data_IF_971367889090
#
_entry.id   IF_971367889090
#
_cell.length_a   1.000
_cell.length_b   1.000
_cell.length_c   1.000
_cell.angle_alpha   90.00
_cell.angle_beta   90.00
_cell.angle_gamma   90.00
#
_symmetry.space_group_name_H-M   'P 1'
#
loop_
_entity.id
_entity.type
_entity.pdbx_description
1 polymer ?
#
# COMPACT_ATOMS: atom_id res chain seq x y z
N UNK A 1 -46.16 2.35 -8.94
CA UNK A 1 -46.62 1.81 -7.17
C UNK A 1 -45.92 2.64 -6.30
N UNK A 2 -46.56 3.18 -5.44
CA UNK A 2 -45.77 3.98 -4.33
C UNK A 2 -45.96 2.89 -3.12
N UNK A 3 -44.60 2.97 -2.86
CA UNK A 3 -43.64 2.54 -1.19
C UNK A 3 -43.66 3.45 -0.11
N UNK A 4 -44.49 2.84 1.11
CA UNK A 4 -45.05 4.03 2.20
C UNK A 4 -43.80 4.13 2.82
N UNK A 5 -43.61 4.78 3.63
CA UNK A 5 -42.39 5.50 4.42
C UNK A 5 -42.32 4.09 5.51
N UNK A 6 -41.24 3.66 6.23
CA UNK A 6 -41.17 2.60 7.18
C UNK A 6 -40.62 3.36 8.19
N UNK A 7 -41.41 3.52 9.55
CA UNK A 7 -41.41 4.06 10.66
C UNK A 7 -41.59 5.72 10.98
N UNK A 8 -40.99 6.61 11.25
CA UNK A 8 -40.96 7.44 11.05
C UNK A 8 -40.47 8.52 10.07
N UNK A 9 -40.18 8.00 8.93
CA UNK A 9 -39.83 8.54 7.75
C UNK A 9 -40.44 9.51 7.05
N UNK A 10 -40.34 11.20 6.85
CA UNK A 10 -40.69 11.87 6.30
C UNK A 10 -40.96 11.91 4.78
N UNK A 11 -40.83 10.75 4.33
CA UNK A 11 -40.53 10.67 2.96
C UNK A 11 -41.04 9.41 1.99
N UNK A 12 -41.50 9.16 0.86
CA UNK A 12 -41.81 8.47 0.31
C UNK A 12 -41.40 8.02 -0.99
N UNK A 13 -41.56 6.73 -1.40
CA UNK A 13 -40.77 6.63 -2.54
C UNK A 13 -42.09 5.94 -3.94
N UNK A 14 -41.77 6.23 -4.92
CA UNK A 14 -42.54 6.00 -6.17
C UNK A 14 -41.82 5.27 -7.19
N UNK A 15 -42.65 4.07 -7.76
CA UNK A 15 -41.57 3.19 -8.74
C UNK A 15 -42.76 3.23 -9.91
N UNK A 16 -42.24 3.64 -10.99
CA UNK A 16 -42.63 3.26 -12.23
C UNK A 16 -42.05 2.39 -13.21
N UNK A 17 -42.88 1.92 -14.09
CA UNK A 17 -42.82 0.68 -14.63
C UNK A 17 -41.67 0.95 -15.75
N UNK A 18 -42.19 2.30 -16.11
CA UNK A 18 -40.85 2.86 -17.60
C UNK A 18 -40.48 3.63 -17.04
N UNK A 19 -39.23 4.73 -18.07
CA UNK A 19 -38.78 5.56 -17.83
C UNK A 19 -39.54 7.15 -18.36
N UNK A 20 -40.26 6.97 -19.09
CA UNK A 20 -40.94 7.36 -19.44
C UNK A 20 -41.74 8.48 -18.49
N UNK A 21 -42.86 7.38 -18.02
CA UNK A 21 -43.98 8.17 -16.76
C UNK A 21 -43.44 8.91 -15.90
N UNK A 22 -41.68 7.93 -15.04
CA UNK A 22 -40.82 8.68 -14.24
C UNK A 22 -40.20 10.02 -14.83
N UNK A 23 -39.84 10.18 -16.10
CA UNK A 23 -39.31 11.53 -16.32
C UNK A 23 -40.68 12.36 -16.65
N UNK A 24 -41.76 12.41 -17.06
CA UNK A 24 -42.61 13.08 -17.18
C UNK A 24 -42.93 13.34 -15.70
N UNK A 25 -43.42 12.64 -14.52
CA UNK A 25 -43.25 12.46 -12.95
C UNK A 25 -42.56 13.89 -12.24
N UNK A 26 -40.78 13.67 -13.01
CA UNK A 26 -40.30 14.69 -12.66
C UNK A 26 -40.25 15.99 -13.33
N UNK A 27 -40.64 16.46 -14.30
CA UNK A 27 -40.85 17.15 -14.94
C UNK A 27 -42.22 18.30 -13.72
N UNK A 28 -42.96 17.44 -13.77
CA UNK A 28 -44.49 18.05 -13.28
C UNK A 28 -43.64 18.21 -11.19
N UNK A 29 -43.00 17.47 -11.04
CA UNK A 29 -42.93 17.65 -9.56
C UNK A 29 -41.48 18.91 -9.36
N UNK A 30 -40.44 19.54 -10.43
CA UNK A 30 -40.23 20.27 -10.57
C UNK A 30 -40.74 21.92 -10.83
N UNK A 31 -42.05 21.47 -11.76
CA UNK A 31 -43.46 23.04 -11.58
C UNK A 31 -43.48 22.92 -10.03
N UNK A 32 -43.72 21.86 -9.22
CA UNK A 32 -44.57 22.19 -8.06
C UNK A 32 -43.67 22.21 -6.83
N UNK A 33 -42.25 22.70 -7.08
CA UNK A 33 -41.19 22.90 -6.04
C UNK A 33 -41.17 21.73 -5.18
N UNK A 34 -41.61 20.42 -4.87
CA UNK A 34 -41.29 19.53 -3.97
C UNK A 34 -39.83 19.06 -4.23
N UNK A 35 -39.22 18.78 -3.09
CA UNK A 35 -37.87 18.26 -3.18
C UNK A 35 -38.13 16.67 -3.55
N UNK A 36 -37.38 16.46 -4.75
CA UNK A 36 -37.68 15.01 -5.11
C UNK A 36 -35.72 14.40 -5.38
N UNK A 37 -35.66 12.85 -5.24
CA UNK A 37 -34.24 12.49 -5.73
C UNK A 37 -34.98 11.48 -6.42
N UNK A 38 -34.18 11.37 -7.55
CA UNK A 38 -34.37 9.90 -8.49
C UNK A 38 -33.68 9.01 -7.78
N UNK A 39 -34.13 7.95 -7.13
CA UNK A 39 -33.21 6.70 -6.82
C UNK A 39 -32.54 6.00 -7.89
N UNK A 40 -31.16 5.73 -7.81
CA UNK A 40 -30.58 4.54 -9.18
C UNK A 40 -31.35 3.46 -8.83
N UNK A 41 -31.59 2.84 -10.34
CA UNK A 41 -31.28 1.74 -10.50
C UNK A 41 -30.71 0.59 -9.89
N UNK A 42 -31.72 -0.13 -9.53
CA UNK A 42 -31.28 -1.13 -8.92
C UNK A 42 -30.53 -2.14 -9.28
N UNK A 43 -29.98 -1.84 -10.47
CA UNK A 43 -29.08 -2.43 -11.39
C UNK A 43 -28.47 -1.86 -12.14
N UNK A 44 -27.36 -1.74 -11.26
CA UNK A 44 -26.55 -0.35 -12.14
C UNK A 44 -25.77 -0.59 -13.38
N UNK A 45 -26.15 -1.42 -13.71
CA UNK A 45 -24.86 -2.37 -14.50
C UNK A 45 -25.98 -2.12 -16.38
N UNK A 46 -25.13 -1.68 -17.28
CA UNK A 46 -25.52 -0.99 -18.41
C UNK A 46 -24.95 -1.75 -19.66
N UNK A 47 -25.08 -2.18 -20.62
CA UNK A 47 -23.84 -2.49 -21.74
C UNK A 47 -23.94 -1.29 -22.96
N UNK A 48 -24.64 -0.22 -22.46
CA UNK A 48 -24.79 1.33 -23.48
C UNK A 48 -25.67 2.52 -22.73
N UNK A 49 -25.00 3.80 -23.22
CA UNK A 49 -25.22 4.72 -22.46
C UNK A 49 -25.46 5.31 -23.50
N UNK A 50 -26.32 6.82 -23.17
CA UNK A 50 -26.42 7.75 -24.08
C UNK A 50 -24.78 8.80 -23.75
N UNK A 51 -23.64 8.49 -24.45
CA UNK A 51 -22.66 9.20 -24.33
C UNK A 51 -22.06 9.78 -25.65
N UNK A 52 -21.45 10.78 -25.50
CA UNK A 52 -21.36 11.52 -26.88
C UNK A 52 -20.18 10.87 -27.80
N UNK A 53 -19.21 10.45 -26.88
CA UNK A 53 -18.32 9.53 -27.51
C UNK A 53 -18.03 8.61 -27.49
N UNK A 54 -17.22 7.61 -27.70
CA UNK A 54 -16.86 5.90 -28.15
C UNK A 54 -17.27 5.18 -28.62
N UNK A 55 -17.10 4.30 -28.88
CA UNK A 55 -17.89 3.05 -29.89
C UNK A 55 -18.98 3.17 -29.39
N UNK A 56 -19.75 3.49 -30.60
CA UNK A 56 -20.81 3.35 -31.31
C UNK A 56 -21.51 1.60 -30.94
N UNK A 57 -22.50 1.48 -30.36
CA UNK A 57 -23.24 0.61 -30.46
C UNK A 57 -24.28 -0.04 -31.40
N UNK A 58 -24.54 -1.19 -32.24
CA UNK A 58 -25.12 -1.63 -33.44
C UNK A 58 -26.40 -0.90 -33.02
N UNK A 59 -27.43 -0.27 -33.96
CA UNK A 59 -29.02 -0.08 -33.50
C UNK A 59 -29.58 -1.10 -33.63
N UNK A 60 -30.34 -1.59 -32.24
CA UNK A 60 -31.10 -2.39 -32.03
C UNK A 60 -32.42 -2.13 -32.02
N UNK A 61 -33.21 -2.71 -32.59
CA UNK A 61 -34.87 -1.81 -32.47
C UNK A 61 -35.20 -0.49 -32.09
N UNK A 62 -35.77 -0.13 -30.97
CA UNK A 62 -35.64 1.20 -30.44
C UNK A 62 -34.62 1.64 -30.09
N UNK A 63 -33.62 1.33 -29.92
CA UNK A 63 -32.42 1.23 -29.39
C UNK A 63 -30.94 2.00 -30.40
N UNK A 64 -31.40 2.98 -30.67
CA UNK A 64 -30.31 3.88 -31.30
C UNK A 64 -29.25 4.86 -30.90
N UNK A 65 -28.09 5.21 -31.62
CA UNK A 65 -27.34 6.20 -31.26
C UNK A 65 -26.61 6.04 -30.09
N UNK A 66 -26.63 4.53 -29.11
CA UNK A 66 -26.07 4.41 -28.10
C UNK A 66 -24.20 3.97 -28.35
N UNK A 67 -23.96 4.08 -27.35
CA UNK A 67 -22.23 3.74 -27.40
C UNK A 67 -22.10 3.20 -25.85
N UNK A 68 -21.22 2.23 -26.67
CA UNK A 68 -21.08 0.96 -25.84
C UNK A 68 -20.30 1.71 -24.09
N UNK A 69 -20.63 1.15 -23.27
CA UNK A 69 -20.39 1.79 -21.74
C UNK A 69 -18.78 0.82 -21.56
N UNK A 70 -18.07 1.95 -20.78
CA UNK A 70 -16.51 1.27 -20.76
C UNK A 70 -16.34 -0.05 -19.69
N UNK A 71 -17.69 -0.39 -18.77
CA UNK A 71 -17.72 -0.94 -17.81
C UNK A 71 -17.74 -3.12 -18.29
N UNK A 72 -18.20 -3.03 -19.44
CA UNK A 72 -18.07 -4.14 -20.60
C UNK A 72 -17.00 -4.38 -20.54
N UNK A 73 -16.02 -3.30 -20.92
CA UNK A 73 -14.72 -4.17 -21.95
C UNK A 73 -13.63 -3.85 -19.68
N UNK A 74 -14.23 -3.00 -19.28
CA UNK A 74 -12.85 -2.96 -18.42
C UNK A 74 -13.20 -4.32 -17.30
N UNK A 75 -14.06 -5.02 -17.22
CA UNK A 75 -14.06 -6.60 -16.67
C UNK A 75 -13.35 -7.65 -17.07
N UNK A 76 -13.14 -7.40 -18.45
CA UNK A 76 -11.95 -8.34 -19.12
C UNK A 76 -10.38 -7.30 -19.45
N UNK A 77 -10.14 -6.35 -18.85
CA UNK A 77 -9.18 -5.43 -18.93
C UNK A 77 -7.69 -6.70 -18.56
N UNK A 78 -8.12 -7.05 -17.39
CA UNK A 78 -6.68 -7.66 -16.72
C UNK A 78 -6.64 -8.59 -17.49
N UNK A 79 -7.26 -9.28 -17.98
CA UNK A 79 -7.14 -10.51 -19.09
C UNK A 79 -6.59 -10.19 -20.34
N UNK A 80 -7.15 -9.08 -20.60
CA UNK A 80 -5.98 -8.36 -22.45
C UNK A 80 -4.81 -7.52 -21.67
N UNK A 81 -4.48 -7.08 -20.56
CA UNK A 81 -3.19 -6.65 -20.33
C UNK A 81 -2.04 -7.90 -19.87
N UNK A 82 -2.59 -9.08 -19.10
CA UNK A 82 -1.87 -10.59 -19.32
C UNK A 82 -1.37 -10.38 -20.68
N UNK A 83 -1.92 -10.47 -21.58
CA UNK A 83 -2.28 -10.87 -23.46
C UNK A 83 -1.29 -10.34 -23.85
N UNK A 84 -1.41 -8.65 -23.76
CA UNK A 84 -0.36 -7.83 -24.38
C UNK A 84 0.98 -8.25 -23.60
N UNK A 85 1.02 -8.13 -22.33
CA UNK A 85 2.23 -8.64 -21.69
C UNK A 85 3.07 -9.52 -22.19
N UNK A 86 2.40 -10.76 -22.32
CA UNK A 86 2.97 -11.95 -22.79
C UNK A 86 3.25 -11.87 -24.39
N UNK A 87 2.61 -11.08 -25.12
CA UNK A 87 2.97 -10.84 -26.70
C UNK A 87 4.26 -10.02 -26.83
N UNK A 88 4.53 -8.98 -25.91
CA UNK A 88 5.76 -7.89 -25.65
C UNK A 88 6.25 -8.55 -25.40
N UNK A 89 6.56 -9.45 -24.38
CA UNK A 89 7.53 -10.48 -23.93
C UNK A 89 8.17 -11.33 -25.15
N UNK A 90 7.03 -12.40 -26.33
CA UNK A 90 7.68 -12.80 -27.14
C UNK A 90 8.13 -11.97 -27.98
N UNK A 91 7.64 -10.67 -28.39
CA UNK A 91 8.34 -10.37 -29.26
C UNK A 91 9.90 -10.06 -29.04
N UNK A 92 10.21 -9.80 -27.81
CA UNK A 92 11.83 -9.36 -27.45
C UNK A 92 12.49 -10.73 -26.75
N UNK A 93 12.16 -11.81 -26.70
CA UNK A 93 12.88 -13.43 -27.01
C UNK A 93 12.33 -14.22 -26.19
N UNK A 94 11.05 -13.90 -25.21
CA UNK A 94 10.45 -14.73 -24.68
C UNK A 94 11.18 -15.05 -23.18
N UNK A 95 11.53 -14.44 -22.57
CA UNK A 95 12.43 -14.64 -21.19
C UNK A 95 11.88 -14.22 -20.06
N UNK A 96 10.81 -13.69 -20.14
CA UNK A 96 10.40 -12.74 -19.04
C UNK A 96 9.22 -13.94 -18.07
N UNK A 97 8.77 -14.06 -18.73
CA UNK A 97 7.65 -14.89 -18.07
C UNK A 97 7.88 -16.59 -17.92
N UNK A 98 7.00 -17.54 -17.37
CA UNK A 98 7.02 -19.07 -16.90
C UNK A 98 6.19 -19.37 -18.63
N UNK A 99 5.52 -18.71 -18.92
CA UNK A 99 4.03 -18.74 -19.88
C UNK A 99 4.00 -18.02 -20.70
N UNK A 100 3.47 -18.29 -21.84
CA UNK A 100 3.69 -17.45 -23.00
C UNK A 100 1.88 -17.71 -23.33
N UNK A 101 1.23 -18.72 -22.58
CA UNK A 101 -0.40 -18.94 -22.96
C UNK A 101 -0.89 -18.35 -21.56
N UNK A 102 -1.62 -17.19 -21.94
CA UNK A 102 -2.87 -16.51 -20.74
C UNK A 102 -3.99 -16.84 -19.97
N UNK A 103 -3.93 -18.31 -20.80
CA UNK A 103 -4.76 -19.19 -19.59
C UNK A 103 -4.03 -19.63 -18.46
N UNK A 104 -2.65 -20.00 -18.52
CA UNK A 104 -1.89 -20.34 -17.63
C UNK A 104 -2.22 -19.89 -16.50
N UNK A 105 -2.04 -18.30 -16.58
CA UNK A 105 -2.31 -17.16 -15.35
C UNK A 105 -3.69 -17.03 -14.87
N UNK A 106 -4.57 -17.40 -15.62
CA UNK A 106 -6.61 -17.49 -15.19
C UNK A 106 -6.79 -18.08 -15.00
N UNK A 107 -6.85 -19.34 -15.40
CA UNK A 107 -7.45 -20.70 -15.31
C UNK A 107 -6.53 -21.95 -15.00
N UNK A 108 -5.60 -22.16 -14.52
CA UNK A 108 -5.07 -23.37 -13.70
C UNK A 108 -5.13 -23.62 -12.92
N UNK A 109 -4.95 -24.62 -11.82
CA UNK A 109 -5.82 -24.80 -10.63
C UNK A 109 -4.70 -24.38 -9.41
N UNK A 110 -3.76 -24.19 -10.01
CA UNK A 110 -2.87 -23.36 -8.83
C UNK A 110 -2.24 -21.32 -9.28
N UNK A 111 -3.26 -21.19 -9.93
CA UNK A 111 -3.18 -19.61 -10.38
C UNK A 111 -4.32 -19.14 -8.92
N UNK A 112 -3.96 -17.98 -9.18
CA UNK A 112 -4.69 -16.83 -7.91
C UNK A 112 -4.91 -15.53 -8.26
N UNK A 113 -5.52 -15.13 -8.35
CA UNK A 113 -5.83 -13.64 -8.65
C UNK A 113 -6.37 -13.12 -7.86
N UNK A 114 -5.80 -11.76 -6.99
CA UNK A 114 -5.98 -11.14 -6.26
C UNK A 114 -6.39 -9.28 -6.80
N UNK A 115 -7.61 -8.67 -6.96
CA UNK A 115 -8.31 -7.60 -7.41
C UNK A 115 -7.99 -6.75 -6.24
N UNK A 116 -6.84 -5.66 -6.05
CA UNK A 116 -7.10 -4.32 -5.41
C UNK A 116 -8.23 -3.51 -5.64
N UNK A 117 -9.06 -3.02 -5.07
CA UNK A 117 -10.55 -1.95 -5.83
C UNK A 117 -10.44 -1.51 -5.07
N UNK A 118 -11.36 0.53 -5.30
CA UNK A 118 -11.88 0.72 -4.73
C UNK A 118 -13.49 0.78 -4.22
N UNK A 119 -14.03 0.96 -2.91
CA UNK A 119 -15.25 0.72 -2.61
C UNK A 119 -16.12 0.93 -3.36
N UNK A 120 -16.10 1.49 -4.50
CA UNK A 120 -17.17 2.30 -5.32
C UNK A 120 -17.01 1.00 -6.54
N UNK A 121 -16.14 0.27 -6.93
CA UNK A 121 -15.93 -0.66 -7.56
C UNK A 121 -16.59 -1.96 -6.73
N UNK A 122 -16.87 -2.64 -5.75
CA UNK A 122 -17.01 -3.46 -5.77
C UNK A 122 -18.39 -4.35 -6.07
N UNK A 123 -19.02 -3.39 -6.69
CA UNK A 123 -20.39 -4.18 -7.76
C UNK A 123 -19.75 -4.72 -8.92
N UNK A 124 -19.53 -3.96 -9.28
CA UNK A 124 -18.29 -4.19 -10.98
C UNK A 124 -17.96 -5.34 -10.52
N UNK A 125 -16.30 -5.57 -9.81
CA UNK A 125 -15.93 -7.09 -9.72
C UNK A 125 -16.49 -7.59 -9.23
N UNK A 126 -17.13 -7.72 -7.77
CA UNK A 126 -17.47 -8.94 -7.53
C UNK A 126 -18.85 -9.18 -7.63
N UNK A 127 -19.45 -8.88 -8.09
CA UNK A 127 -20.76 -9.17 -8.03
C UNK A 127 -20.98 -9.50 -9.75
N UNK A 128 -20.63 -8.58 -10.76
CA UNK A 128 -21.03 -8.53 -12.19
C UNK A 128 -20.21 -9.24 -12.56
N UNK A 129 -18.91 -9.36 -12.17
CA UNK A 129 -17.42 -9.61 -13.25
C UNK A 129 -17.64 -11.67 -12.87
N UNK A 130 -17.61 -11.88 -11.89
CA UNK A 130 -17.75 -13.38 -11.88
C UNK A 130 -18.66 -14.23 -12.68
N UNK A 131 -20.29 -13.67 -12.06
CA UNK A 131 -21.24 -14.42 -13.23
C UNK A 131 -20.92 -14.24 -14.69
N UNK A 132 -20.21 -13.21 -14.83
CA UNK A 132 -19.86 -12.80 -16.44
C UNK A 132 -18.62 -13.85 -17.01
N UNK A 133 -17.85 -14.12 -16.40
CA UNK A 133 -16.95 -15.06 -16.32
C UNK A 133 -17.03 -16.90 -16.45
N UNK A 134 -18.03 -16.90 -15.62
CA UNK A 134 -18.81 -18.05 -15.67
C UNK A 134 -19.51 -18.43 -16.76
N UNK A 135 -20.22 -17.57 -17.06
CA UNK A 135 -21.32 -17.54 -18.05
C UNK A 135 -20.26 -17.84 -19.36
N UNK A 136 -19.05 -17.52 -19.36
CA UNK A 136 -18.33 -17.73 -20.62
C UNK A 136 -17.74 -19.27 -20.76
N UNK A 137 -17.75 -20.02 -20.07
CA UNK A 137 -17.25 -21.03 -19.44
C UNK A 137 -15.89 -21.27 -20.26
N UNK A 138 -15.44 -20.42 -19.83
CA UNK A 138 -13.90 -20.47 -20.44
C UNK A 138 -12.48 -20.70 -19.34
N UNK A 139 -12.91 -21.65 -17.89
CA UNK A 139 -12.75 -21.97 -16.86
C UNK A 139 -11.82 -20.98 -16.26
N UNK A 140 -12.07 -19.68 -16.01
CA UNK A 140 -11.42 -18.53 -15.54
C UNK A 140 -11.49 -19.10 -13.56
N UNK A 141 -10.96 -18.79 -13.49
CA UNK A 141 -10.58 -18.98 -11.59
C UNK A 141 -11.50 -17.81 -11.13
N UNK A 142 -11.98 -18.21 -9.88
CA UNK A 142 -12.89 -17.16 -8.94
C UNK A 142 -11.55 -16.45 -8.72
N UNK A 143 -11.46 -15.32 -8.67
CA UNK A 143 -10.65 -14.24 -7.75
C UNK A 143 -11.68 -13.73 -6.13
N UNK A 144 -9.87 -12.88 -6.02
CA UNK A 144 -10.13 -12.71 -4.18
C UNK A 144 -10.03 -10.66 -4.56
N UNK A 145 -11.40 -10.57 -4.78
CA UNK A 145 -11.26 -8.60 -4.28
C UNK A 145 -10.95 -8.18 -2.73
N UNK A 146 -9.91 -7.45 -3.10
CA UNK A 146 -9.64 -6.85 -2.09
C UNK A 146 -9.77 -5.15 -1.73
N UNK A 147 -11.09 -4.60 -1.72
CA UNK A 147 -11.50 -3.41 -1.68
C UNK A 147 -11.33 -2.69 -0.81
N UNK A 148 -10.33 -1.58 -0.79
CA UNK A 148 -10.22 0.37 -0.11
C UNK A 148 -10.87 0.90 -0.08
N UNK A 149 -11.05 1.47 1.02
CA UNK A 149 -12.05 2.90 1.60
C UNK A 149 -10.87 3.85 0.72
N UNK A 150 -12.38 4.56 0.11
CA UNK A 150 -11.41 6.12 -0.38
C UNK A 150 -10.35 6.72 0.07
N UNK A 151 -9.36 7.53 0.09
CA UNK A 151 -8.90 8.47 0.12
C UNK A 151 -9.85 9.83 0.15
N UNK A 152 -9.85 10.61 1.19
CA UNK A 152 -10.09 11.35 0.97
C UNK A 152 -9.03 12.66 1.03
N UNK A 153 -8.83 13.72 0.12
CA UNK A 153 -7.73 14.77 0.13
C UNK A 153 -8.23 16.00 0.97
N UNK A 154 -7.70 16.28 2.02
CA UNK A 154 -8.32 17.57 2.97
C UNK A 154 -9.12 17.25 3.29
N UNK A 155 -9.72 16.14 4.33
CA UNK A 155 -10.93 15.77 4.16
C UNK A 155 -12.18 15.91 3.60
N UNK A 156 -12.09 16.06 2.04
CA UNK A 156 -12.80 15.63 1.11
C UNK A 156 -12.72 14.70 0.09
N UNK A 157 -14.02 14.30 -0.92
CA UNK A 157 -13.64 13.25 -1.65
C UNK A 157 -13.45 14.14 -2.86
N UNK A 158 -12.05 13.09 -2.94
CA UNK A 158 -11.27 13.79 -4.60
C UNK A 158 -12.26 13.35 -5.76
N UNK A 159 -12.12 14.72 -6.61
CA UNK A 159 -13.03 14.14 -7.64
C UNK A 159 -12.42 15.01 -8.91
N UNK A 160 -11.83 14.60 -10.29
CA UNK A 160 -11.52 15.28 -11.23
C UNK A 160 -12.14 16.20 -11.77
N UNK A 161 -13.91 16.50 -11.30
CA UNK A 161 -14.79 17.29 -11.74
C UNK A 161 -14.98 18.73 -10.34
N UNK A 162 -14.50 17.76 -9.51
CA UNK A 162 -15.05 19.11 -8.09
C UNK A 162 -13.73 19.98 -8.06
N UNK A 163 -14.18 21.16 -6.99
CA UNK A 163 -13.92 21.96 -6.80
C UNK A 163 -12.25 22.58 -6.08
N UNK A 164 -11.85 20.91 -5.62
CA UNK A 164 -10.56 20.91 -5.15
C UNK A 164 -9.82 19.44 -5.62
N UNK A 165 -9.04 19.83 -6.65
CA UNK A 165 -8.13 18.39 -7.63
C UNK A 165 -7.54 17.53 -6.47
N UNK A 166 -7.10 16.71 -5.95
CA UNK A 166 -5.63 16.02 -5.52
C UNK A 166 -4.78 16.31 -6.73
N UNK A 167 -3.23 16.82 -5.91
CA UNK A 167 -2.18 16.60 -6.47
C UNK A 167 -1.57 15.43 -7.01
N UNK A 168 -1.44 15.45 -8.51
CA UNK A 168 -0.92 14.05 -9.07
C UNK A 168 0.62 14.05 -8.42
N UNK A 169 1.23 12.60 -8.83
CA UNK A 169 1.99 11.88 -8.27
C UNK A 169 3.59 12.66 -8.09
N UNK A 170 3.72 13.35 -9.31
CA UNK A 170 4.62 14.64 -10.12
C UNK A 170 4.77 15.35 -9.13
N UNK A 171 3.79 15.93 -8.64
CA UNK A 171 3.34 17.54 -7.76
C UNK A 171 3.56 17.04 -6.26
N UNK A 172 3.52 15.17 -5.99
CA UNK A 172 3.93 15.05 -4.48
C UNK A 172 5.24 14.98 -4.38
N UNK A 173 6.01 14.21 -5.51
CA UNK A 173 7.15 14.25 -5.48
C UNK A 173 8.45 15.39 -5.62
N UNK A 174 7.29 16.32 -5.51
CA UNK A 174 8.25 17.54 -5.38
C UNK A 174 8.95 17.98 -4.04
N UNK A 175 8.18 17.49 -2.88
CA UNK A 175 7.94 17.22 -1.48
C UNK A 175 8.42 16.00 -1.16
N UNK A 176 8.08 15.28 -1.27
CA UNK A 176 8.20 13.82 -0.98
C UNK A 176 8.79 13.03 -1.13
N UNK A 177 9.77 11.90 -0.75
CA UNK A 177 10.13 10.92 -1.54
C UNK A 177 8.99 9.64 -1.23
N UNK A 178 8.96 8.59 -2.80
CA UNK A 178 8.45 7.59 -2.91
C UNK A 178 7.98 6.89 -1.73
N UNK A 179 9.16 6.80 -1.33
CA UNK A 179 9.25 5.90 0.10
C UNK A 179 8.22 6.13 1.69
N UNK A 180 8.63 8.09 1.69
CA UNK A 180 7.65 8.58 2.45
C UNK A 180 6.15 8.38 2.72
N UNK A 181 5.87 8.58 0.85
CA UNK A 181 4.85 8.36 0.47
C UNK A 181 4.02 6.68 0.29
N UNK A 182 4.45 5.90 0.30
CA UNK A 182 4.18 4.25 0.38
C UNK A 182 4.04 4.27 2.02
N UNK A 183 4.88 4.65 2.52
CA UNK A 183 4.61 4.34 4.30
C UNK A 183 3.61 4.72 4.31
N UNK A 184 3.76 6.07 4.47
CA UNK A 184 2.29 6.90 4.86
C UNK A 184 0.70 6.35 4.81
N UNK A 185 1.03 5.68 2.86
CA UNK A 185 -0.52 5.45 2.55
C UNK A 185 -0.67 4.30 3.02
N UNK A 186 0.29 3.52 3.37
CA UNK A 186 0.14 1.55 3.95
C UNK A 186 -0.25 1.92 5.14
N UNK A 187 0.14 3.19 6.02
CA UNK A 187 -0.16 3.26 7.55
C UNK A 187 -1.68 3.70 7.41
N UNK A 188 -2.30 4.02 6.62
CA UNK A 188 -3.62 4.65 6.71
C UNK A 188 -5.15 3.41 7.24
N UNK A 189 -4.66 2.51 6.99
CA UNK A 189 -6.06 1.61 7.27
C UNK A 189 -7.21 1.79 6.64
N UNK A 190 -6.87 2.12 5.05
CA UNK A 190 -7.88 2.21 4.07
C UNK A 190 -8.79 0.71 3.77
N UNK A 191 -8.39 0.08 4.80
CA UNK A 191 -9.23 -1.36 4.42
C UNK A 191 -10.48 -1.19 5.43
N UNK A 192 -9.98 -0.36 6.82
CA UNK A 192 -11.43 -0.87 7.67
C UNK A 192 -12.35 1.09 7.61
N UNK A 193 -11.68 1.89 6.94
CA UNK A 193 -12.07 3.46 6.81
C UNK A 193 -11.76 3.98 5.98
N UNK A 194 -12.65 5.25 5.44
CA UNK A 194 -12.33 6.28 4.74
C UNK A 194 -11.06 7.22 5.49
N UNK A 195 -9.84 7.59 4.99
CA UNK A 195 -9.16 8.61 6.12
C UNK A 195 -8.63 9.64 4.92
N UNK A 196 -8.21 10.90 5.74
CA UNK A 196 -7.96 12.01 4.97
C UNK A 196 -6.21 12.10 4.90
N UNK A 197 -5.60 12.06 3.00
CA UNK A 197 -4.74 12.82 3.34
C UNK A 197 -4.22 14.08 3.34
N UNK A 198 -3.72 14.62 3.94
CA UNK A 198 -3.55 16.39 4.16
C UNK A 198 -2.46 16.75 4.07
N UNK A 199 -1.20 16.50 2.79
CA UNK A 199 -0.13 17.21 3.12
C UNK A 199 0.22 18.35 3.32
N UNK A 200 1.09 18.64 4.49
CA UNK A 200 1.16 20.24 4.78
C UNK A 200 1.61 20.58 3.60
N UNK A 201 2.51 20.45 2.17
CA UNK A 201 3.05 21.51 1.08
C UNK A 201 1.30 21.60 0.38
N UNK A 202 0.43 21.16 0.54
CA UNK A 202 -0.27 21.20 -0.25
C UNK A 202 -1.84 22.30 0.61
N UNK A 203 -1.56 22.26 2.23
CA UNK A 203 -2.49 22.96 3.17
C UNK A 203 -2.29 24.39 2.75
N UNK A 204 -2.83 25.56 2.79
CA UNK A 204 -2.47 26.74 3.20
C UNK A 204 -2.79 27.47 4.65
N UNK A 205 -3.44 26.92 5.58
CA UNK A 205 -3.47 27.07 6.71
C UNK A 205 -3.77 25.86 7.30
N UNK A 206 -3.64 25.83 8.79
CA UNK A 206 -3.74 24.82 9.72
C UNK A 206 -4.29 25.09 10.73
N UNK A 207 -5.64 24.43 11.07
CA UNK A 207 -6.10 24.60 12.61
C UNK A 207 -5.67 23.73 14.03
N UNK A 208 -5.33 24.09 14.60
CA UNK A 208 -5.11 23.70 16.08
C UNK A 208 -6.09 24.33 16.98
N UNK A 209 -6.36 23.39 18.00
CA UNK A 209 -6.89 24.01 19.23
C UNK A 209 -5.81 24.79 20.40
N UNK A 210 -6.08 26.17 20.60
CA UNK A 210 -5.36 26.36 21.24
C UNK A 210 -5.44 26.11 22.71
N UNK A 211 -5.05 26.35 23.71
CA UNK A 211 -4.76 26.11 25.16
C UNK A 211 -6.32 26.38 26.05
N UNK A 212 -6.79 27.20 25.18
CA UNK A 212 -8.39 27.80 25.83
C UNK A 212 -9.29 26.68 24.42
N UNK A 213 -8.76 26.08 23.90
CA UNK A 213 -10.20 25.27 23.07
C UNK A 213 -10.90 26.31 22.21
N UNK A 214 -10.03 27.83 21.74
CA UNK A 214 -10.35 28.30 20.50
C UNK A 214 -9.26 27.87 19.66
N UNK A 215 -10.29 28.00 18.12
CA UNK A 215 -8.86 27.67 16.97
C UNK A 215 -8.16 28.59 16.97
N UNK A 216 -6.33 27.91 17.48
CA UNK A 216 -5.41 28.70 16.87
C UNK A 216 -4.99 28.51 15.09
N UNK A 217 -5.23 29.17 13.85
CA UNK A 217 -4.79 29.22 12.95
C UNK A 217 -3.84 29.75 12.42
N UNK A 218 -2.93 28.60 12.36
CA UNK A 218 -1.09 28.60 11.98
C UNK A 218 -0.91 28.51 10.66
N UNK A 219 -0.44 29.31 9.88
CA UNK A 219 0.67 29.47 8.96
C UNK A 219 0.84 27.88 8.53
N UNK A 220 1.12 27.83 7.55
CA UNK A 220 2.11 26.66 6.42
C UNK A 220 3.20 25.99 7.19
N UNK A 221 4.22 27.66 7.34
CA UNK A 221 5.97 27.65 7.75
C UNK A 221 5.61 27.84 8.81
N UNK A 222 4.80 27.68 9.80
CA UNK A 222 5.05 27.75 11.36
C UNK A 222 5.54 26.60 11.79
N UNK A 223 7.21 26.42 12.49
CA UNK A 223 7.46 25.19 12.59
C UNK A 223 6.85 24.33 13.98
N UNK A 224 5.92 24.74 14.41
CA UNK A 224 4.76 24.16 15.00
C UNK A 224 3.96 22.94 14.33
N UNK A 225 3.92 23.30 13.20
CA UNK A 225 2.76 22.66 11.88
C UNK A 225 3.56 21.53 11.63
N UNK A 226 3.15 20.23 12.26
CA UNK A 226 4.22 18.93 11.89
C UNK A 226 3.15 18.72 10.36
N UNK A 227 3.77 17.75 9.32
CA UNK A 227 3.36 17.13 8.36
C UNK A 227 2.87 16.11 8.84
N UNK A 228 1.66 15.21 8.26
CA UNK A 228 1.19 14.07 8.66
C UNK A 228 1.37 13.33 7.58
N UNK A 229 1.67 13.78 6.56
CA UNK A 229 2.21 12.28 5.86
C UNK A 229 3.78 12.03 6.04
N UNK A 230 4.44 12.63 6.79
CA UNK A 230 5.67 12.62 7.67
C UNK A 230 5.86 11.60 8.72
N UNK A 231 4.43 11.55 9.27
CA UNK A 231 4.57 11.08 10.63
C UNK A 231 5.46 9.38 10.39
N UNK A 232 4.96 8.72 9.46
CA UNK A 232 5.69 7.13 9.40
C UNK A 232 6.79 7.21 8.79
N UNK A 233 7.29 8.37 8.04
CA UNK A 233 8.64 8.41 7.85
C UNK A 233 9.35 8.75 8.68
N UNK A 234 9.42 9.31 9.83
CA UNK A 234 10.04 9.57 10.64
C UNK A 234 10.78 8.36 11.76
N UNK A 235 9.81 7.32 11.65
CA UNK A 235 10.45 5.64 11.72
C UNK A 235 11.39 5.76 10.58
N UNK A 236 11.39 5.91 9.41
CA UNK A 236 12.15 5.26 8.78
C UNK A 236 13.22 6.32 8.82
N UNK A 237 13.56 7.50 8.69
CA UNK A 237 14.75 8.06 8.87
C UNK A 237 15.16 8.28 10.06
N UNK A 238 14.74 8.06 11.75
CA UNK A 238 15.05 8.32 12.85
C UNK A 238 15.91 6.96 13.30
N UNK A 239 14.67 6.15 13.22
CA UNK A 239 15.08 4.97 14.21
C UNK A 239 15.97 3.94 13.20
N UNK A 240 14.95 3.54 12.11
CA UNK A 240 15.68 2.37 11.15
C UNK A 240 16.88 2.96 10.76
N UNK A 241 17.32 4.02 10.18
CA UNK A 241 18.13 4.64 9.56
C UNK A 241 19.46 4.57 10.91
N UNK A 242 19.11 5.22 12.29
CA UNK A 242 20.06 4.98 12.68
C UNK A 242 20.54 3.93 13.63
N UNK A 243 19.55 2.64 13.66
CA UNK A 243 19.88 0.91 14.21
C UNK A 243 20.43 0.25 12.71
N UNK A 244 20.03 0.88 11.49
CA UNK A 244 20.97 0.23 10.38
C UNK A 244 22.61 0.70 10.58
N UNK A 245 22.86 2.27 10.55
CA UNK A 245 24.41 2.55 10.72
C UNK A 245 25.03 2.46 11.61
N UNK A 246 24.32 2.46 12.70
CA UNK A 246 24.78 1.72 14.48
C UNK A 246 25.39 0.32 14.07
N UNK A 247 24.70 -0.50 13.73
CA UNK A 247 25.00 -1.93 13.66
C UNK A 247 26.29 -1.80 12.99
N UNK A 248 25.98 -1.61 11.37
CA UNK A 248 27.28 -1.46 10.50
C UNK A 248 28.56 -0.73 10.75
N UNK A 249 28.45 0.19 11.67
CA UNK A 249 29.81 1.39 12.42
C UNK A 249 30.08 0.30 13.38
N UNK A 250 29.20 -0.37 14.70
CA UNK A 250 29.72 -1.08 15.23
C UNK A 250 30.66 -2.30 14.85
N UNK A 251 29.83 -2.91 13.74
CA UNK A 251 30.75 -4.05 13.14
C UNK A 251 31.91 -3.51 12.89
N UNK A 252 32.25 -2.75 11.94
CA UNK A 252 33.46 -1.57 10.95
C UNK A 252 34.89 -1.59 12.41
N UNK A 253 34.60 -1.20 13.71
CA UNK A 253 34.89 -1.24 15.20
C UNK A 253 35.18 -2.27 15.66
N UNK A 254 34.49 -3.00 15.54
CA UNK A 254 34.95 -4.13 16.74
C UNK A 254 35.10 -5.83 15.84
N UNK A 255 34.33 -5.76 14.87
CA UNK A 255 34.39 -6.81 14.36
C UNK A 255 35.08 -6.88 12.75
N UNK A 256 36.27 -6.12 12.93
CA UNK A 256 37.02 -5.56 10.94
C UNK A 256 36.01 -5.48 10.10
N UNK A 257 34.52 -5.24 10.07
CA UNK A 257 33.82 -4.74 8.88
C UNK A 257 32.75 -6.33 8.80
N UNK A 258 32.99 -7.82 9.49
CA UNK A 258 32.60 -8.77 9.43
C UNK A 258 31.28 -8.77 10.13
N UNK A 259 30.51 -9.94 9.54
CA UNK A 259 29.41 -10.04 10.58
C UNK A 259 30.19 -10.61 12.20
N UNK A 260 29.37 -10.33 12.91
CA UNK A 260 29.63 -10.79 14.64
C UNK A 260 29.42 -12.44 14.65
N UNK A 261 30.89 -12.92 15.39
CA UNK A 261 31.00 -14.14 15.98
C UNK A 261 29.58 -15.04 16.89
N UNK A 262 29.20 -14.22 17.58
CA UNK A 262 28.07 -14.49 18.16
C UNK A 262 27.10 -15.07 18.03
N UNK A 263 26.47 -15.94 18.45
CA UNK A 263 25.09 -16.53 18.47
C UNK A 263 23.59 -15.77 18.63
N UNK A 264 23.09 -15.37 18.09
CA UNK A 264 21.79 -14.18 19.03
C UNK A 264 20.89 -15.05 20.20
N UNK A 265 20.72 -14.14 20.78
CA UNK A 265 20.46 -14.96 22.38
C UNK A 265 18.54 -14.80 21.90
N UNK A 266 18.42 -16.31 22.54
CA UNK A 266 16.86 -17.09 22.23
C UNK A 266 15.99 -16.30 22.10
N UNK A 267 15.97 -15.19 23.06
CA UNK A 267 14.83 -13.74 23.77
C UNK A 267 14.53 -13.53 22.18
N UNK A 268 15.82 -12.51 21.52
CA UNK A 268 16.06 -11.70 20.64
C UNK A 268 15.29 -12.93 18.75
N UNK A 269 15.21 -13.94 18.82
CA UNK A 269 14.90 -14.82 18.17
C UNK A 269 13.62 -15.32 17.98
N UNK A 270 12.94 -15.58 19.54
CA UNK A 270 11.54 -15.37 19.62
C UNK A 270 10.56 -14.20 19.08
N UNK A 271 11.30 -13.53 20.20
CA UNK A 271 10.69 -11.80 19.38
C UNK A 271 10.64 -11.49 17.72
N UNK A 272 11.71 -12.33 17.56
CA UNK A 272 11.51 -12.08 15.68
C UNK A 272 10.65 -12.56 15.30
N UNK A 273 10.51 -14.26 15.52
CA UNK A 273 9.67 -15.14 14.90
C UNK A 273 8.52 -14.48 15.41
N UNK A 274 7.98 -14.01 16.23
CA UNK A 274 6.23 -13.49 16.79
C UNK A 274 6.12 -12.62 15.80
N UNK A 275 6.78 -11.70 15.41
CA UNK A 275 6.50 -10.46 14.81
C UNK A 275 6.24 -11.02 12.93
N UNK A 276 7.21 -11.43 12.89
CA UNK A 276 7.46 -12.83 11.40
C UNK A 276 6.06 -13.30 10.86
N UNK A 277 5.74 -14.14 12.14
CA UNK A 277 4.72 -15.13 12.31
C UNK A 277 2.97 -14.08 12.36
N UNK A 278 2.78 -12.77 12.97
CA UNK A 278 2.27 -12.09 12.93
C UNK A 278 1.81 -11.41 11.74
N UNK A 279 3.19 -10.34 11.41
CA UNK A 279 3.32 -10.13 9.81
C UNK A 279 2.76 -10.99 9.00
N UNK A 280 2.92 -11.79 8.30
CA UNK A 280 2.57 -13.14 7.71
C UNK A 280 1.18 -12.83 7.54
N UNK A 281 0.51 -13.34 9.16
CA UNK A 281 -1.14 -13.67 9.44
C UNK A 281 -1.93 -12.21 8.95
N UNK A 282 -1.10 -11.27 8.96
CA UNK A 282 -2.05 -10.02 8.79
C UNK A 282 -1.20 -9.44 7.51
N UNK A 283 -0.42 -9.84 6.56
CA UNK A 283 -0.46 -10.26 5.10
C UNK A 283 -1.20 -10.65 4.46
N UNK A 284 -1.56 -11.55 4.82
CA UNK A 284 -2.63 -12.86 4.94
C UNK A 284 -3.75 -12.03 4.56
N UNK A 285 -4.28 -11.77 5.69
CA UNK A 285 -5.52 -10.37 5.75
C UNK A 285 -5.76 -9.06 4.91
N UNK A 286 -4.74 -8.88 4.55
CA UNK A 286 -4.86 -7.65 3.74
C UNK A 286 -4.61 -6.68 4.77
N UNK A 287 -4.16 -6.85 5.68
CA UNK A 287 -4.24 -5.60 6.71
C UNK A 287 -2.68 -4.87 6.81
N UNK A 288 -2.52 -4.24 5.71
CA UNK A 288 -0.96 -3.31 5.66
C UNK A 288 -0.57 -2.30 7.11
N UNK A 289 -1.74 -1.51 7.49
CA UNK A 289 -1.75 -0.74 8.66
C UNK A 289 -1.11 -1.78 9.72
N UNK A 290 -2.10 -2.57 10.33
CA UNK A 290 -1.73 -3.15 11.25
C UNK A 290 0.16 -4.23 10.98
N UNK A 291 0.39 -4.79 9.58
CA UNK A 291 1.69 -5.13 9.84
C UNK A 291 2.37 -3.98 10.30
N UNK A 292 2.48 -2.73 9.67
CA UNK A 292 3.67 -2.11 9.67
C UNK A 292 3.53 -1.31 10.91
N UNK A 293 2.15 -1.36 11.45
CA UNK A 293 2.35 -0.97 12.90
C UNK A 293 2.90 -1.88 13.79
N UNK A 294 2.91 -3.29 13.78
CA UNK A 294 3.95 -4.61 14.17
C UNK A 294 4.92 -3.98 13.97
N UNK A 295 5.78 -3.89 12.88
CA UNK A 295 6.86 -3.88 12.29
C UNK A 295 7.89 -2.40 13.37
N UNK A 296 7.32 -1.68 13.22
CA UNK A 296 7.45 -0.28 13.82
C UNK A 296 7.70 -0.26 15.29
N UNK A 297 6.51 -1.30 15.97
CA UNK A 297 6.44 -1.62 17.55
C UNK A 297 8.11 -2.40 17.84
N UNK A 298 8.03 -3.54 16.61
CA UNK A 298 9.47 -4.59 16.74
C UNK A 298 10.65 -3.90 16.95
N UNK A 299 10.69 -2.74 15.99
CA UNK A 299 11.89 -2.14 15.50
C UNK A 299 12.48 -1.04 16.72
N UNK A 300 11.10 -0.13 17.27
CA UNK A 300 10.83 0.58 18.32
C UNK A 300 12.27 -0.08 19.75
N UNK A 301 11.19 -1.37 20.09
CA UNK A 301 11.83 -2.59 21.15
C UNK A 301 13.16 -2.51 20.93
N UNK A 302 13.80 -2.82 19.77
CA UNK A 302 14.74 -3.54 19.31
C UNK A 302 16.09 -2.66 19.17
N UNK A 303 15.89 -1.18 18.78
CA UNK A 303 16.56 -0.35 18.75
C UNK A 303 17.17 0.09 19.82
N UNK A 304 15.94 0.32 20.95
CA UNK A 304 16.13 0.72 22.54
C UNK A 304 17.26 -0.36 22.81
N UNK A 305 16.52 -1.85 22.67
CA UNK A 305 17.77 -3.24 23.29
C UNK A 305 19.06 -2.92 22.75
N UNK A 306 19.54 -2.48 21.56
CA UNK A 306 20.79 -2.31 20.98
C UNK A 306 21.44 -1.48 21.75
N UNK A 307 20.44 0.19 21.97
CA UNK A 307 21.68 0.67 22.51
C UNK A 307 21.61 0.94 24.20
N UNK A 308 20.87 0.32 24.40
CA UNK A 308 21.32 -0.19 26.05
C UNK A 308 22.44 -1.50 26.06
N UNK A 309 22.00 -2.28 25.28
CA UNK A 309 23.31 -3.60 25.49
C UNK A 309 24.70 -3.45 24.85
N UNK A 310 25.11 -2.18 23.62
CA UNK A 310 25.77 -1.66 23.40
C UNK A 310 26.69 -0.67 24.44
N UNK A 311 25.96 0.20 25.34
CA UNK A 311 26.69 0.65 25.93
C UNK A 311 27.04 -0.03 27.36
N UNK A 312 26.30 -0.43 27.57
CA UNK A 312 26.61 -2.08 28.64
C UNK A 312 28.04 -2.76 28.35
N UNK A 313 27.92 -2.89 26.94
CA UNK A 313 29.01 -3.83 26.92
C UNK A 313 30.62 -2.85 26.41
N UNK A 314 30.44 -1.64 26.25
CA UNK A 314 31.81 -0.72 26.43
C UNK A 314 32.78 -1.13 27.21
N UNK A 315 34.10 -1.74 26.45
CA UNK A 315 35.15 -2.26 27.14
C UNK A 315 35.34 -3.61 27.33
N UNK A 316 34.38 -4.57 26.46
CA UNK A 316 33.93 -5.45 26.62
C UNK A 316 34.03 -6.49 24.98
N UNK A 317 34.47 -6.81 24.47
CA UNK A 317 34.45 -7.11 23.35
C UNK A 317 33.86 -8.26 22.87
N UNK A 318 33.56 -9.11 23.71
CA UNK A 318 32.74 -10.52 23.83
C UNK A 318 31.65 -9.91 23.52
N UNK A 319 31.00 -9.07 24.95
CA UNK A 319 30.13 -8.60 25.04
C UNK A 319 29.15 -7.82 23.95
N UNK A 320 30.04 -6.91 23.19
CA UNK A 320 29.87 -6.27 22.35
C UNK A 320 29.41 -6.66 20.62
N UNK A 321 30.39 -8.11 20.40
CA UNK A 321 29.87 -8.70 19.40
C UNK A 321 28.78 -9.45 20.08
N UNK A 322 28.68 -10.15 20.99
CA UNK A 322 26.66 -10.39 21.61
C UNK A 322 25.98 -9.49 21.57
N UNK A 323 26.13 -8.28 21.63
CA UNK A 323 25.18 -7.59 21.37
C UNK A 323 25.02 -6.96 19.93
N UNK A 324 25.70 -6.99 19.13
CA UNK A 324 25.73 -6.90 17.49
C UNK A 324 25.40 -8.35 16.95
N UNK A 325 25.40 -8.74 17.32
CA UNK A 325 24.56 -10.84 17.09
C UNK A 325 23.38 -10.19 16.98
N UNK A 326 22.92 -9.76 18.31
CA UNK A 326 21.13 -9.57 18.60
C UNK A 326 20.65 -8.43 17.65
N UNK A 327 21.68 -7.18 17.85
CA UNK A 327 21.23 -6.75 16.58
C UNK A 327 20.95 -6.53 15.43
N UNK A 328 21.75 -7.16 14.92
CA UNK A 328 22.10 -7.69 13.24
C UNK A 328 20.93 -8.88 12.94
N UNK A 329 20.46 -9.80 13.70
CA UNK A 329 19.29 -10.63 13.67
C UNK A 329 18.46 -9.41 13.42
N UNK A 330 17.97 -8.70 14.65
CA UNK A 330 16.76 -7.88 14.38
C UNK A 330 16.75 -6.75 13.37
N UNK A 331 17.53 -6.33 12.76
CA UNK A 331 17.91 -5.31 11.76
C UNK A 331 17.64 -6.17 9.89
N UNK A 332 17.88 -7.25 10.42
CA UNK A 332 17.77 -8.56 9.06
C UNK A 332 16.24 -8.84 9.32
N UNK A 333 15.32 -8.63 9.87
CA UNK A 333 14.04 -9.18 10.25
C UNK A 333 13.41 -7.90 9.71
N UNK A 334 13.62 -6.92 10.31
CA UNK A 334 13.25 -5.50 10.49
C UNK A 334 13.08 -5.34 8.67
N UNK A 335 14.43 -5.80 7.80
CA UNK A 335 14.49 -4.81 6.66
C UNK A 335 14.00 -6.24 5.90
N UNK A 336 13.15 -7.15 5.72
CA UNK A 336 12.99 -8.06 5.48
C UNK A 336 11.47 -7.45 5.61
N UNK A 337 10.44 -7.59 6.39
CA UNK A 337 9.55 -6.67 6.66
C UNK A 337 9.13 -5.67 6.30
N UNK A 338 9.74 -4.91 5.93
CA UNK A 338 9.37 -3.23 5.51
C UNK A 338 9.70 -3.20 3.95
N UNK A 339 10.40 -3.90 3.35
CA UNK A 339 10.98 -4.51 2.16
C UNK A 339 9.78 -4.11 1.05
N UNK A 340 8.63 -4.57 1.51
CA UNK A 340 7.27 -4.55 0.44
C UNK A 340 6.60 -2.85 0.67
N UNK A 341 7.10 -2.28 1.85
CA UNK A 341 6.80 -0.78 1.78
C UNK A 341 7.45 0.54 1.45
N UNK A 342 8.97 -0.21 1.63
CA UNK A 342 10.25 1.16 1.15
C UNK A 342 11.34 0.09 0.41
N UNK A 343 10.89 -0.40 -0.39
CA UNK A 343 11.80 -1.12 -1.24
C UNK A 343 13.23 -0.47 -1.43
N UNK A 344 13.56 0.74 -1.80
CA UNK A 344 15.13 1.47 -2.10
C UNK A 344 15.57 1.25 -0.86
N UNK A 345 15.57 1.61 0.44
CA UNK A 345 15.63 1.90 1.46
C UNK A 345 16.34 0.29 1.81
N UNK A 346 15.51 -0.59 1.74
CA UNK A 346 15.56 -1.90 2.51
C UNK A 346 16.91 -2.40 1.46
N UNK A 347 16.65 -3.08 0.08
CA UNK A 347 17.47 -2.86 -1.04
C UNK A 347 19.07 -2.35 -0.25
N UNK A 348 19.50 -1.30 -0.37
CA UNK A 348 20.57 -0.76 0.27
C UNK A 348 21.60 -1.02 1.63
N UNK A 349 20.15 -1.09 2.82
CA UNK A 349 20.55 -2.41 4.07
C UNK A 349 21.02 -3.54 3.44
N UNK A 350 20.47 -4.25 2.47
CA UNK A 350 20.82 -5.80 2.31
C UNK A 350 22.20 -5.62 1.01
N UNK A 351 22.46 -4.47 0.25
CA UNK A 351 23.78 -4.18 -0.01
C UNK A 351 25.06 -3.75 1.10
N UNK A 352 24.49 -3.23 1.91
CA UNK A 352 25.23 -2.78 2.97
C UNK A 352 25.98 -3.97 3.79
N UNK A 353 24.71 -5.23 4.43
CA UNK A 353 25.21 -6.01 4.58
C UNK A 353 26.08 -7.22 3.44
N UNK A 354 25.95 -6.95 2.40
CA UNK A 354 26.89 -7.67 1.28
C UNK A 354 25.83 -9.18 0.53
N UNK A 355 24.56 -8.99 0.95
CA UNK A 355 23.55 -10.11 0.55
C UNK A 355 23.41 -10.12 -0.69
N UNK A 356 23.16 -11.21 -1.73
CA UNK A 356 21.97 -10.89 -2.94
C UNK A 356 20.44 -10.69 -2.30
N UNK A 357 20.04 -10.03 -3.03
CA UNK A 357 18.73 -9.46 -2.44
C UNK A 357 17.20 -10.82 -3.00
N UNK A 358 17.68 -11.77 -3.65
CA UNK A 358 17.12 -12.82 -4.02
C UNK A 358 17.15 -13.83 -3.00
N UNK A 359 18.11 -14.06 -1.87
CA UNK A 359 18.60 -14.57 -0.70
C UNK A 359 17.98 -14.23 0.59
N UNK A 360 18.33 -12.59 0.59
CA UNK A 360 18.31 -11.50 1.62
C UNK A 360 16.46 -11.72 2.08
N UNK A 361 16.24 -10.99 0.83
CA UNK A 361 14.28 -11.01 0.77
C UNK A 361 13.76 -12.03 0.68
N UNK A 362 13.75 -12.95 0.28
CA UNK A 362 13.05 -14.77 0.19
C UNK A 362 12.67 -14.77 1.60
N UNK A 363 11.09 -15.44 1.55
CA UNK A 363 10.50 -15.49 2.62
C UNK A 363 11.12 -17.11 3.37
N UNK A 364 11.21 -17.81 2.30
CA UNK A 364 12.00 -18.65 2.92
C UNK A 364 12.99 -19.09 3.96
N UNK A 365 13.87 -17.62 3.77
CA UNK A 365 14.92 -17.21 4.72
C UNK A 365 14.44 -16.41 5.72
N UNK A 366 12.92 -16.55 6.22
CA UNK A 366 12.36 -15.34 7.31
C UNK A 366 13.54 -15.50 8.66
N UNK A 367 13.41 -16.69 9.04
CA UNK A 367 13.97 -17.34 10.61
C UNK A 367 15.39 -16.96 10.52
N UNK A 368 16.13 -16.80 9.02
CA UNK A 368 17.22 -16.75 9.01
C UNK A 368 17.90 -15.86 9.89
N UNK A 369 18.71 -15.82 11.22
CA UNK A 369 19.85 -14.39 10.97
C UNK A 369 21.05 -14.48 9.89
N UNK A 370 21.29 -12.98 9.62
CA UNK A 370 22.51 -13.09 8.90
C UNK A 370 23.77 -14.17 8.78
N UNK A 371 24.13 -14.30 10.15
CA UNK A 371 25.21 -15.37 10.50
C UNK A 371 24.70 -16.84 9.79
N UNK A 372 23.52 -17.19 9.95
CA UNK A 372 22.73 -18.29 9.26
C UNK A 372 22.17 -18.69 7.62
N UNK A 373 22.08 -17.02 7.12
CA UNK A 373 22.30 -16.78 6.16
C UNK A 373 23.42 -16.98 5.26
N UNK A 374 24.38 -16.30 5.85
CA UNK A 374 26.24 -16.17 5.07
C UNK A 374 26.67 -17.65 5.18
N UNK A 375 26.37 -18.77 6.13
CA UNK A 375 26.69 -19.97 6.49
C UNK A 375 26.09 -20.49 4.78
N UNK A 376 24.59 -20.55 4.82
CA UNK A 376 23.87 -20.91 4.00
C UNK A 376 24.04 -20.75 2.11
N UNK A 377 25.30 -19.31 2.30
CA UNK A 377 25.78 -19.31 1.18
C UNK A 377 27.55 -19.49 1.12
N UNK A 378 27.60 -20.34 1.73
CA UNK A 378 29.08 -20.88 2.06
C UNK A 378 30.18 -20.08 2.85
N UNK A 379 30.02 -18.91 3.64
CA UNK A 379 30.69 -18.18 3.81
C UNK A 379 30.39 -18.11 5.55
N UNK A 380 31.36 -18.43 6.54
CA UNK A 380 31.57 -18.18 7.56
C UNK A 380 31.00 -16.32 8.10
N UNK A 381 30.93 -16.35 9.51
CA UNK A 381 30.53 -14.99 9.63
C UNK A 381 31.87 -13.96 9.61
N UNK A 382 32.72 -14.75 10.05
CA UNK A 382 34.76 -14.29 9.61
C UNK A 382 35.04 -13.74 8.47
N UNK A 383 34.30 -14.40 7.65
CA UNK A 383 34.46 -14.47 6.11
C UNK A 383 33.45 -13.12 5.49
N UNK A 384 32.32 -12.95 6.21
CA UNK A 384 31.36 -12.65 5.41
C UNK A 384 32.22 -11.00 5.57
N UNK A 385 32.55 -10.25 4.36
CA UNK A 385 32.63 -9.01 4.57
C UNK A 385 31.60 -7.72 4.25
N UNK A 386 31.13 -7.31 5.22
CA UNK A 386 30.10 -5.57 4.94
C UNK A 386 30.94 -4.96 4.45
N UNK A 387 29.94 -3.85 4.21
CA UNK A 387 30.27 -2.61 3.29
C UNK A 387 30.48 -1.81 4.27
N UNK A 388 31.69 -1.03 3.80
CA UNK A 388 32.51 0.32 4.50
C UNK A 388 31.47 1.23 4.50
N UNK A 389 30.45 1.48 5.63
CA UNK A 389 29.61 3.28 5.23
C UNK A 389 30.71 4.35 5.16
N UNK A 390 30.32 5.40 4.33
CA UNK A 390 30.85 7.15 4.70
C UNK A 390 30.20 7.32 5.95
N UNK A 391 30.79 8.34 6.66
CA UNK A 391 30.03 8.93 7.84
C UNK A 391 29.03 9.83 7.78
N UNK A 392 27.53 9.31 7.98
CA UNK A 392 26.20 9.72 8.25
C UNK A 392 25.79 9.54 7.21
N UNK A 393 26.01 8.26 6.67
CA UNK A 393 24.96 7.56 5.34
C UNK A 393 23.48 7.63 6.03
N UNK A 394 22.39 7.91 5.09
CA UNK A 394 21.36 7.69 5.17
C UNK A 394 20.76 6.53 4.25
N UNK A 395 20.13 5.68 4.79
CA UNK A 395 19.58 4.38 4.03
C UNK A 395 18.24 4.98 3.33
N UNK A 396 17.48 5.91 4.04
CA UNK A 396 16.20 6.43 3.92
C UNK A 396 16.19 7.94 4.26
N UNK A 397 16.25 8.54 3.08
CA UNK A 397 16.82 10.09 2.31
C UNK A 397 15.28 10.98 3.06
N UNK A 398 15.58 11.77 3.90
CA UNK A 398 14.74 13.02 3.80
C UNK A 398 14.20 14.03 2.34
N UNK A 399 13.30 14.05 1.90
CA UNK A 399 13.20 14.82 0.53
C UNK A 399 13.90 16.29 1.03
N UNK A 400 14.85 16.79 0.33
CA UNK A 400 15.62 17.87 0.29
C UNK A 400 14.91 18.83 0.47
N UNK A 401 13.56 19.08 -0.17
CA UNK A 401 12.37 20.55 0.56
C UNK A 401 12.35 20.42 1.80
N UNK A 402 12.49 19.17 2.56
CA UNK A 402 12.18 18.88 4.01
C UNK A 402 13.38 19.21 5.12
N UNK A 403 14.64 20.08 4.27
CA UNK A 403 15.80 20.22 4.72
C UNK A 403 15.72 21.91 5.08
N UNK A 404 15.13 22.12 6.70
CA UNK A 404 15.61 23.66 6.82
C UNK A 404 16.88 23.83 6.98
#
# INVERSE_FOLDING_TARGET
>A
SVIEPEGNASSFSVVFENWQDRDEAREKLKETGIRFRTSKTLLPYRMTGNISWGLKSPDIEDLKDLTIWVWTESLWAPITFTRAALSEDASNGGSRYSSDEWRDWWCSDDAAVYQFIGQDNIFFYCIVQNPLWDALDWGLITDTPVANYHILFMNKKASSSGAIKPPMAEELLEFYTPEQLRAHWLSLGLDQRAVSFSPKAFDTSVSRKGKDGEPDLLVKDDPRVVDPALKESAFLTNIFNRMARSCLYGAANACGGHLPISEPHQKVIDAAQEVLLKYEQLAYGFDAHSALAAVDEYARAENKRWGEASKAAQGNDEAYDQALADAFYALKTITLLMHPAVPEGCERIADALNFPHEEFFSWKNAFMGPKELAAKLGQSAEEHQLEELPPRFDFFKAHPSQKN
#
